data_IF_658248587580
#
_entry.id   IF_658248587580
#
_cell.length_a   1.000
_cell.length_b   1.000
_cell.length_c   1.000
_cell.angle_alpha   90.00
_cell.angle_beta   90.00
_cell.angle_gamma   90.00
#
_symmetry.space_group_name_H-M   'P 1'
#
loop_
_entity.id
_entity.type
_entity.pdbx_description
1 polymer ?
#
# COMPACT_ATOMS: atom_id res chain seq x y z
N UNK A 1 -12.44 16.04 -5.29
CA UNK A 1 -13.00 16.79 -4.30
C UNK A 1 -13.97 16.90 -3.50
N UNK A 2 -15.20 16.08 -4.80
CA UNK A 2 -16.56 16.08 -3.70
C UNK A 2 -16.13 14.89 -2.36
N UNK A 3 -15.41 13.87 -2.99
CA UNK A 3 -15.48 12.85 -1.70
C UNK A 3 -14.91 13.28 -0.40
N UNK A 4 -13.67 13.94 -0.50
CA UNK A 4 -13.28 14.80 0.34
C UNK A 4 -13.88 15.46 1.12
N UNK A 5 -14.77 16.85 0.46
CA UNK A 5 -15.59 17.19 1.80
C UNK A 5 -16.54 16.35 2.37
N UNK A 6 -17.39 15.49 1.74
CA UNK A 6 -18.03 14.62 2.40
C UNK A 6 -17.62 13.56 3.35
N UNK A 7 -16.35 12.56 3.48
CA UNK A 7 -15.84 11.65 4.00
C UNK A 7 -15.18 12.29 5.15
N UNK A 8 -14.54 13.62 4.87
CA UNK A 8 -12.91 13.55 5.73
C UNK A 8 -11.98 13.40 5.62
N UNK A 9 -11.18 13.64 5.74
CA UNK A 9 -9.49 12.80 5.49
C UNK A 9 -9.15 11.51 6.35
N UNK A 10 -9.80 11.85 7.57
CA UNK A 10 -9.24 10.26 8.17
C UNK A 10 -9.91 8.78 7.55
N UNK A 11 -11.41 9.20 7.31
CA UNK A 11 -12.16 7.92 6.29
C UNK A 11 -11.50 7.91 4.69
N UNK A 12 -10.95 9.09 4.26
CA UNK A 12 -10.70 8.43 2.79
C UNK A 12 -8.81 7.81 3.12
N UNK A 13 -7.57 8.31 4.06
CA UNK A 13 -7.21 7.57 4.19
C UNK A 13 -7.05 6.04 4.01
N UNK A 14 -8.28 5.57 5.45
CA UNK A 14 -8.92 4.34 6.39
C UNK A 14 -9.13 3.55 4.72
N UNK A 15 -9.82 4.33 3.86
CA UNK A 15 -10.46 3.64 2.50
C UNK A 15 -9.16 3.03 1.66
N UNK A 16 -8.61 3.90 1.31
CA UNK A 16 -6.71 3.67 1.10
C UNK A 16 -5.96 2.48 1.30
N UNK A 17 -5.86 2.37 2.96
CA UNK A 17 -5.48 1.48 3.55
C UNK A 17 -5.90 0.27 3.28
N UNK A 18 -7.50 0.43 3.54
CA UNK A 18 -8.17 -0.87 3.73
C UNK A 18 -8.24 -1.81 2.53
N UNK A 19 -7.77 -0.63 0.86
CA UNK A 19 -7.63 -1.22 -0.56
C UNK A 19 -6.37 -1.67 -0.25
N UNK A 20 -5.06 -0.97 -0.33
CA UNK A 20 -3.82 -1.69 0.34
C UNK A 20 -3.95 -3.39 1.19
N UNK A 21 -4.60 -3.56 2.11
CA UNK A 21 -4.44 -4.52 2.76
C UNK A 21 -5.62 -5.84 1.54
N UNK A 22 -6.38 -5.70 0.90
CA UNK A 22 -7.76 -6.14 0.32
C UNK A 22 -6.64 -6.39 -0.85
N UNK A 23 -5.87 -5.82 -1.38
CA UNK A 23 -4.45 -6.04 -2.81
C UNK A 23 -3.69 -6.81 -2.41
N UNK A 24 -3.34 -6.87 -1.25
CA UNK A 24 -2.37 -7.70 -0.85
C UNK A 24 -2.67 -9.10 -0.47
N UNK A 25 -3.80 -9.46 -0.21
CA UNK A 25 -4.85 -10.42 -0.19
C UNK A 25 -5.18 -11.33 -1.27
N UNK A 26 -5.50 -10.49 -2.27
CA UNK A 26 -5.92 -10.68 -3.57
C UNK A 26 -5.04 -11.77 -4.43
N UNK A 27 -3.41 -10.98 -3.70
CA UNK A 27 -2.08 -11.32 -4.79
C UNK A 27 -1.78 -12.70 -3.95
N UNK A 28 -1.95 -12.61 -2.53
CA UNK A 28 -1.98 -13.77 -2.19
C UNK A 28 -2.33 -15.22 -2.18
N UNK A 29 -3.58 -15.22 -2.91
CA UNK A 29 -4.99 -15.79 -3.64
C UNK A 29 -4.72 -16.23 -4.40
N UNK A 30 -4.54 -15.42 -5.53
CA UNK A 30 -4.62 -15.20 -6.74
C UNK A 30 -3.52 -15.92 -7.27
N UNK A 31 -4.11 -17.18 -8.49
CA UNK A 31 -2.91 -17.95 -8.98
C UNK A 31 -3.27 -18.75 -10.44
N UNK A 32 -2.44 -19.03 -11.48
CA UNK A 32 -3.50 -19.07 -12.39
C UNK A 32 -4.07 -20.82 -12.96
N UNK A 33 -4.26 -21.43 -11.61
CA UNK A 33 -5.07 -22.31 -11.68
C UNK A 33 -6.29 -22.09 -12.46
N UNK A 34 -7.15 -21.69 -12.07
CA UNK A 34 -8.51 -21.35 -12.36
C UNK A 34 -8.60 -19.93 -12.56
N UNK A 35 -10.07 -19.85 -13.30
CA UNK A 35 -10.27 -18.11 -14.06
C UNK A 35 -10.60 -17.12 -12.80
N UNK A 36 -11.47 -17.93 -11.40
CA UNK A 36 -11.56 -17.33 -10.43
C UNK A 36 -9.91 -16.67 -9.71
N UNK A 37 -8.97 -17.87 -9.80
CA UNK A 37 -8.00 -17.08 -8.89
C UNK A 37 -7.24 -16.16 -9.76
N UNK A 38 -7.11 -16.48 -11.15
CA UNK A 38 -6.65 -15.28 -11.97
C UNK A 38 -7.11 -13.91 -12.09
N UNK A 39 -8.70 -13.71 -11.68
CA UNK A 39 -9.84 -13.09 -11.40
C UNK A 39 -9.18 -11.90 -9.89
N UNK A 40 -8.58 -12.63 -9.34
CA UNK A 40 -8.39 -11.88 -7.72
C UNK A 40 -7.05 -10.75 -8.43
N UNK A 41 -5.77 -11.71 -9.62
CA UNK A 41 -4.58 -10.62 -9.40
C UNK A 41 -5.54 -9.72 -10.54
N UNK A 42 -6.60 -9.86 -11.48
CA UNK A 42 -7.10 -8.57 -12.08
C UNK A 42 -7.63 -7.57 -11.31
N UNK A 43 -8.40 -7.30 -9.71
CA UNK A 43 -9.04 -6.83 -9.02
C UNK A 43 -8.02 -6.47 -8.34
N UNK A 44 -7.08 -7.01 -7.92
CA UNK A 44 -5.99 -6.75 -7.04
C UNK A 44 -4.89 -5.31 -7.95
N UNK A 45 -5.09 -5.57 -9.50
CA UNK A 45 -4.15 -4.65 -9.89
C UNK A 45 -5.08 -3.45 -10.25
N UNK A 46 -6.59 -3.60 -10.24
CA UNK A 46 -7.61 -2.51 -10.32
C UNK A 46 -7.39 -1.86 -9.15
N UNK A 47 -7.49 -2.42 -8.01
CA UNK A 47 -7.44 -1.99 -6.73
C UNK A 47 -6.43 -0.59 -6.67
N UNK A 48 -4.99 -0.93 -7.26
CA UNK A 48 -4.09 0.45 -7.13
C UNK A 48 -4.39 1.70 -6.98
N UNK A 49 -5.24 1.54 -8.28
CA UNK A 49 -5.78 3.23 -7.98
C UNK A 49 -5.98 3.84 -7.26
N UNK A 50 -7.24 2.99 -6.36
CA UNK A 50 -7.77 3.40 -5.61
C UNK A 50 -7.10 3.62 -4.31
N UNK A 51 -5.70 2.82 -4.02
CA UNK A 51 -4.95 2.51 -2.68
C UNK A 51 -4.12 4.00 -3.31
N UNK A 52 -3.70 4.59 -4.21
CA UNK A 52 -3.35 5.39 -4.96
C UNK A 52 -3.99 6.65 -4.31
N UNK A 53 -4.90 7.03 -4.72
CA UNK A 53 -6.03 8.08 -4.94
C UNK A 53 -6.34 8.48 -3.26
N UNK A 54 -6.62 7.47 -2.88
CA UNK A 54 -7.01 7.40 -1.68
C UNK A 54 -5.68 7.69 -0.25
N UNK A 55 -4.69 7.26 -0.49
CA UNK A 55 -3.64 7.69 0.51
C UNK A 55 -2.45 8.43 0.23
N UNK A 56 -2.27 8.61 -1.22
CA UNK A 56 -1.09 9.54 -1.30
C UNK A 56 -1.62 10.89 -1.94
N UNK A 57 -3.04 11.11 -2.84
CA UNK A 57 -3.25 11.98 -2.88
C UNK A 57 -4.28 13.05 -2.26
N UNK A 58 -4.58 12.35 -0.82
CA UNK A 58 -5.25 12.67 0.23
C UNK A 58 -4.62 13.18 1.02
N UNK A 59 -3.37 12.39 1.17
CA UNK A 59 -2.13 12.48 2.14
C UNK A 59 -1.52 14.19 1.32
N UNK A 60 -1.32 14.38 0.53
CA UNK A 60 -0.82 15.66 -0.28
C UNK A 60 -2.26 16.77 -0.03
N UNK A 61 -3.66 16.49 -0.18
CA UNK A 61 -3.94 17.41 -0.06
C UNK A 61 -4.27 17.76 1.47
N UNK A 62 -3.72 17.21 2.21
CA UNK A 62 -4.15 17.22 3.97
C UNK A 62 -2.70 18.02 4.12
N UNK A 63 -1.58 17.67 3.78
CA UNK A 63 -0.40 18.18 3.62
C UNK A 63 -0.55 19.95 3.10
N UNK A 64 -1.12 20.03 2.39
CA UNK A 64 -1.47 21.04 1.90
C UNK A 64 -1.84 22.42 2.46
N UNK A 65 -3.15 21.68 2.77
CA UNK A 65 -4.49 22.40 3.78
C UNK A 65 -3.77 22.80 5.27
N UNK A 66 -2.72 21.89 5.74
CA UNK A 66 -2.12 22.04 7.09
C UNK A 66 -0.77 22.67 7.23
N UNK A 67 -0.31 22.89 6.27
CA UNK A 67 1.09 23.69 6.01
C UNK A 67 0.40 25.15 5.89
N UNK A 68 1.76 25.82 7.00
CA UNK A 68 1.61 27.32 6.63
C UNK A 68 2.10 27.78 5.27
N UNK A 69 1.37 28.70 4.66
CA UNK A 69 1.55 29.61 3.40
C UNK A 69 3.10 29.60 2.93
N UNK A 70 3.91 29.75 3.93
CA UNK A 70 5.43 30.18 3.77
C UNK A 70 6.55 28.56 3.92
N UNK A 71 5.70 27.66 4.38
CA UNK A 71 6.44 26.32 4.04
C UNK A 71 5.77 25.20 3.24
N UNK A 72 4.73 25.28 2.36
CA UNK A 72 3.50 25.04 1.91
C UNK A 72 4.24 23.81 1.20
N UNK A 73 5.60 24.65 0.04
CA UNK A 73 6.32 23.78 -0.56
C UNK A 73 7.22 22.67 -0.05
N UNK A 74 7.94 23.56 1.04
CA UNK A 74 8.41 22.63 1.42
C UNK A 74 8.11 20.93 2.74
N UNK A 75 6.56 21.80 2.76
CA UNK A 75 5.99 19.98 3.43
C UNK A 75 5.30 19.19 2.12
N UNK A 76 5.26 19.84 1.28
CA UNK A 76 4.81 18.89 0.35
C UNK A 76 6.01 17.85 -0.40
N UNK A 77 6.94 18.64 -0.68
CA UNK A 77 8.45 17.63 -0.58
C UNK A 77 9.15 16.69 0.34
N UNK A 78 9.02 17.43 1.17
CA UNK A 78 9.16 16.58 2.10
C UNK A 78 8.16 15.23 2.69
N UNK A 79 6.86 15.65 2.13
CA UNK A 79 6.04 14.44 2.19
C UNK A 79 6.42 13.39 1.05
N UNK A 80 6.61 13.89 -0.24
CA UNK A 80 6.75 13.21 -1.35
C UNK A 80 8.42 12.42 -0.90
N UNK A 81 8.93 13.27 0.00
CA UNK A 81 10.54 12.61 0.15
C UNK A 81 9.98 11.21 1.27
N UNK A 82 9.62 11.59 2.02
CA UNK A 82 9.14 10.14 2.90
C UNK A 82 8.56 9.29 2.35
N UNK A 83 7.69 9.28 1.80
CA UNK A 83 6.80 8.41 1.38
C UNK A 83 7.48 7.85 -0.16
N UNK A 84 7.59 8.36 -1.16
CA UNK A 84 8.37 7.90 -2.45
C UNK A 84 9.78 7.73 -2.62
N UNK A 85 10.34 8.78 -1.57
CA UNK A 85 11.95 8.18 -1.55
C UNK A 85 12.51 7.02 -0.19
N UNK A 86 12.06 7.64 0.99
CA UNK A 86 12.45 6.77 1.59
C UNK A 86 12.06 5.38 2.03
N UNK A 87 10.41 5.67 1.90
CA UNK A 87 9.40 4.40 1.92
C UNK A 87 9.38 3.31 1.00
N UNK A 88 10.11 3.89 -0.44
CA UNK A 88 10.44 3.04 -1.59
C UNK A 88 11.49 2.15 -0.98
N UNK A 89 12.87 2.60 -0.61
CA UNK A 89 13.78 2.10 -0.49
C UNK A 89 13.34 1.13 0.71
N UNK A 90 13.06 1.64 1.95
CA UNK A 90 12.89 0.29 2.59
C UNK A 90 11.98 -0.73 2.21
N UNK A 91 10.87 -0.47 1.95
CA UNK A 91 10.09 -1.10 1.33
C UNK A 91 10.67 -2.30 -0.21
N UNK A 92 11.50 -1.67 -0.48
CA UNK A 92 12.28 -2.50 -1.83
C UNK A 92 13.26 -3.42 -0.92
N UNK A 93 14.01 -3.07 0.38
CA UNK A 93 15.30 -4.05 1.08
C UNK A 93 13.73 -5.22 1.61
N UNK A 94 13.00 -4.23 2.97
CA UNK A 94 12.28 -5.53 2.99
C UNK A 94 12.12 -6.65 1.98
N UNK A 95 11.42 -6.33 0.81
CA UNK A 95 10.80 -6.79 0.03
C UNK A 95 11.85 -8.14 -0.62
N UNK A 96 13.15 -7.41 -0.59
CA UNK A 96 14.41 -8.50 -1.16
C UNK A 96 14.58 -9.68 -0.13
N UNK A 97 14.48 -9.33 0.67
CA UNK A 97 14.77 -10.04 2.27
C UNK A 97 13.64 -11.35 2.43
N UNK A 98 12.42 -10.49 1.90
CA UNK A 98 11.02 -11.48 2.35
C UNK A 98 11.15 -12.50 0.93
N UNK A 99 11.72 -11.93 -0.36
CA UNK A 99 11.45 -12.35 -1.72
C UNK A 99 12.44 -13.81 -1.58
N UNK A 100 13.57 -13.25 -0.70
CA UNK A 100 15.18 -14.46 -1.25
C UNK A 100 14.42 -15.89 0.03
N UNK A 101 13.79 -15.60 0.82
CA UNK A 101 13.57 -16.33 2.35
C UNK A 101 12.70 -17.29 1.58
N UNK A 102 11.62 -16.67 0.88
CA UNK A 102 10.43 -17.68 0.46
C UNK A 102 10.66 -18.12 -1.29
N UNK A 103 12.22 -18.24 -1.61
CA UNK A 103 12.59 -18.61 -3.09
C UNK A 103 12.84 -19.78 -2.83
N UNK A 104 12.29 -21.11 -3.24
CA UNK A 104 13.26 -22.49 -3.17
C UNK A 104 13.90 -22.75 -5.16
N UNK A 105 15.17 -22.12 -4.77
CA UNK A 105 16.18 -22.92 -6.11
C UNK A 105 15.76 -24.55 -5.97
N UNK A 106 15.26 -24.67 -7.31
CA UNK A 106 15.04 -25.86 -7.75
C UNK A 106 16.48 -26.13 -9.31
N UNK A 107 17.18 -27.57 -8.77
CA UNK A 107 18.19 -27.83 -9.82
C UNK A 107 17.17 -28.77 -10.66
N UNK A 108 16.70 -28.43 -11.80
CA UNK A 108 16.49 -29.13 -12.81
C UNK A 108 17.80 -29.96 -13.81
N UNK A 109 17.90 -31.28 -13.88
CA UNK A 109 18.69 -31.84 -14.58
C UNK A 109 18.06 -32.11 -15.97
N UNK A 110 18.52 -31.33 -16.99
CA UNK A 110 17.71 -31.74 -18.10
C UNK A 110 19.06 -31.96 -19.18
N UNK A 111 19.14 -33.22 -19.56
CA UNK A 111 19.95 -33.53 -20.75
C UNK A 111 21.99 -33.29 -20.39
N UNK A 112 21.66 -33.70 -19.19
CA UNK A 112 23.26 -33.41 -18.48
C UNK A 112 23.50 -31.52 -18.12
N UNK A 113 22.71 -31.03 -18.58
CA UNK A 113 22.95 -29.22 -17.90
C UNK A 113 22.08 -28.94 -16.54
N UNK A 114 22.57 -28.63 -15.73
CA UNK A 114 21.87 -28.26 -14.79
C UNK A 114 21.44 -26.84 -14.64
N UNK A 115 19.89 -26.84 -14.70
CA UNK A 115 19.10 -25.39 -14.81
C UNK A 115 18.47 -25.00 -13.69
N UNK A 116 18.80 -23.98 -13.42
CA UNK A 116 18.74 -23.40 -11.68
C UNK A 116 17.68 -22.99 -12.05
N UNK A 117 16.75 -23.00 -11.38
CA UNK A 117 15.33 -22.02 -11.51
C UNK A 117 14.82 -22.27 -10.19
N UNK A 118 14.42 -20.82 -9.68
CA UNK A 118 13.75 -20.48 -8.57
C UNK A 118 12.50 -20.06 -8.79
N UNK A 119 11.90 -20.89 -7.70
CA UNK A 119 10.34 -21.22 -7.73
C UNK A 119 10.36 -20.36 -6.61
N UNK A 120 8.90 -19.56 -6.23
CA UNK A 120 8.70 -18.31 -5.25
C UNK A 120 7.40 -18.86 -4.67
N UNK A 121 7.18 -18.64 -3.39
CA UNK A 121 6.29 -19.16 -2.52
C UNK A 121 5.29 -18.27 -2.84
N UNK A 122 4.68 -17.42 -4.05
CA UNK A 122 4.16 -16.45 -3.63
C UNK A 122 2.92 -16.01 -2.64
N UNK A 123 2.05 -16.83 -1.96
CA UNK A 123 1.18 -16.65 -1.35
C UNK A 123 2.03 -15.92 0.37
N UNK A 124 2.92 -16.57 0.67
CA UNK A 124 3.86 -15.99 1.78
C UNK A 124 4.56 -15.09 1.25
N UNK A 125 5.25 -14.83 0.39
CA UNK A 125 5.69 -13.41 -0.25
C UNK A 125 4.18 -12.06 0.19
N UNK A 126 3.37 -12.82 -0.45
CA UNK A 126 1.99 -11.39 -0.54
C UNK A 126 1.71 -11.36 1.24
N UNK A 127 1.61 -12.41 1.89
CA UNK A 127 0.59 -12.05 3.48
C UNK A 127 1.22 -11.67 4.38
N UNK A 128 2.70 -11.22 3.81
CA UNK A 128 3.94 -10.75 4.74
C UNK A 128 3.78 -8.93 4.59
N UNK A 129 3.52 -8.54 3.66
CA UNK A 129 3.19 -7.17 3.63
C UNK A 129 1.69 -7.02 3.81
N UNK A 130 0.25 -8.16 3.67
CA UNK A 130 -0.98 -7.82 3.96
C UNK A 130 -0.76 -7.77 5.33
N UNK A 131 -0.01 -8.37 6.09
CA UNK A 131 -0.06 -8.51 7.35
C UNK A 131 0.50 -7.08 7.82
N UNK A 132 1.54 -6.61 7.81
CA UNK A 132 2.41 -4.95 8.03
C UNK A 132 1.20 -4.32 7.19
N UNK A 133 0.41 -4.05 6.68
CA UNK A 133 -0.66 -2.82 5.74
C UNK A 133 -1.44 -3.29 7.22
N UNK A 134 -2.29 -4.40 7.80
CA UNK A 134 -3.09 -4.20 8.31
C UNK A 134 -2.66 -3.61 9.71
N UNK A 135 -1.47 -4.28 10.16
CA UNK A 135 -1.07 -3.72 11.60
C UNK A 135 -1.65 -2.15 11.55
N UNK A 136 -0.42 -1.49 10.44
CA UNK A 136 -0.73 -0.38 10.55
C UNK A 136 -1.78 0.61 10.25
N UNK A 137 -3.13 -0.49 9.63
CA UNK A 137 -4.28 0.09 9.35
C UNK A 137 -4.89 0.48 10.91
N UNK A 138 -4.67 -0.74 11.53
CA UNK A 138 -5.23 -0.71 12.74
C UNK A 138 -4.65 0.81 13.44
N UNK A 139 -3.30 0.69 13.88
CA UNK A 139 -2.28 1.63 14.21
C UNK A 139 -2.93 2.98 14.03
N UNK A 140 -3.01 3.10 12.83
CA UNK A 140 -3.62 4.41 12.06
C UNK A 140 -5.24 4.70 12.86
N UNK A 141 -5.85 3.74 12.25
CA UNK A 141 -7.36 4.33 13.11
C UNK A 141 -7.37 4.69 14.37
N UNK A 142 -6.49 3.70 15.01
CA UNK A 142 -6.02 3.99 16.64
C UNK A 142 -5.72 5.44 17.19
N UNK A 143 -4.36 5.62 16.15
CA UNK A 143 -3.52 7.22 17.08
C UNK A 143 -4.11 8.65 16.10
N UNK A 144 -4.51 8.10 14.67
CA UNK A 144 -5.04 9.69 14.02
C UNK A 144 -6.61 9.84 14.65
N UNK A 145 -6.23 11.48 15.28
CA UNK A 145 -7.59 12.04 15.24
C UNK A 145 -7.47 13.13 14.25
N UNK A 146 -8.59 13.07 13.89
CA UNK A 146 -9.15 13.90 12.77
C UNK A 146 -9.78 15.47 13.86
N UNK A 147 -9.37 16.10 13.83
CA UNK A 147 -9.77 17.95 14.31
C UNK A 147 -11.13 18.15 13.27
N UNK A 148 -11.05 17.85 11.83
CA UNK A 148 -11.53 18.02 11.09
C UNK A 148 -13.48 18.39 11.42
N UNK A 149 -13.63 17.69 11.85
CA UNK A 149 -15.07 17.70 12.25
C UNK A 149 -15.11 19.26 13.36
N UNK A 150 -14.19 19.23 14.52
CA UNK A 150 -14.29 20.28 15.29
C UNK A 150 -13.97 21.79 14.78
N UNK A 151 -13.20 21.93 13.47
CA UNK A 151 -13.24 23.14 12.83
C UNK A 151 -14.30 23.45 11.98
N UNK A 152 -15.45 22.40 11.59
CA UNK A 152 -16.60 22.65 11.26
C UNK A 152 -17.68 23.43 12.12
N UNK A 153 -17.47 23.35 13.21
CA UNK A 153 -18.81 23.34 14.39
C UNK A 153 -18.22 24.80 15.14
N UNK A 154 -16.85 25.70 14.73
CA UNK A 154 -16.39 27.12 14.85
C UNK A 154 -16.44 27.52 13.85
N UNK A 155 -16.97 27.60 12.40
CA UNK A 155 -17.27 28.36 11.57
C UNK A 155 -19.11 28.59 11.37
N UNK A 156 -19.80 27.84 12.45
CA UNK A 156 -20.93 28.21 12.32
C UNK A 156 -21.80 28.95 13.75
#
# INVERSE_FOLDING_TARGET
PFFFVRFGVKKMLLVGMAAWVLRYMLFAFGNTESVTMISFLYIGILLHGICYDFFFVTGQIYVDKKAPDNIRASAQGFFAFITLGLGMIIGNLINGIITKHYSVLNILEDGGTAIESATHQWKNIWLIPAAMAFVIFIAFEVLFKDNTEQEKQQEY
#
